data_IF_519829026187
#
_entry.id   IF_519829026187
#
_cell.length_a   1.000
_cell.length_b   1.000
_cell.length_c   1.000
_cell.angle_alpha   90.00
_cell.angle_beta   90.00
_cell.angle_gamma   90.00
#
_symmetry.space_group_name_H-M   'P 1'
#
loop_
_entity.id
_entity.type
_entity.pdbx_description
1 polymer ?
#
# COMPACT_ATOMS: atom_id res chain seq x y z
N UNK A 1 2.71 -30.20 -2.06
CA UNK A 1 4.23 -29.54 -2.16
C UNK A 1 3.79 -28.66 -3.38
N UNK A 2 3.34 -29.27 -4.84
CA UNK A 2 3.22 -28.83 -5.91
C UNK A 2 2.23 -27.68 -5.55
N UNK A 3 1.30 -27.73 -5.76
CA UNK A 3 0.50 -26.68 -5.58
C UNK A 3 0.92 -25.19 -4.62
N UNK A 4 1.20 -25.67 -3.49
CA UNK A 4 1.57 -24.34 -2.71
C UNK A 4 2.49 -23.86 -2.94
N UNK A 5 3.83 -24.57 -3.83
CA UNK A 5 5.04 -23.53 -4.38
C UNK A 5 4.10 -23.20 -5.84
N UNK A 6 3.00 -23.43 -6.13
CA UNK A 6 2.59 -22.27 -7.35
C UNK A 6 1.88 -21.41 -6.81
N UNK A 7 1.07 -21.31 -5.62
CA UNK A 7 0.14 -20.31 -4.89
C UNK A 7 1.61 -19.24 -4.38
N UNK A 8 2.86 -19.92 -3.90
CA UNK A 8 4.02 -19.18 -3.90
C UNK A 8 4.37 -18.48 -4.64
N UNK A 9 4.55 -18.73 -5.82
CA UNK A 9 5.06 -18.10 -7.46
C UNK A 9 4.47 -17.44 -7.99
N UNK A 10 3.07 -17.52 -7.81
CA UNK A 10 1.65 -16.78 -8.03
C UNK A 10 2.02 -15.43 -7.39
N UNK A 11 1.65 -15.56 -6.33
CA UNK A 11 1.90 -14.63 -5.07
C UNK A 11 3.16 -13.76 -5.49
N UNK A 12 4.02 -14.00 -5.48
CA UNK A 12 5.26 -13.55 -5.77
C UNK A 12 5.39 -12.80 -7.04
N UNK A 13 4.44 -13.06 -8.09
CA UNK A 13 4.62 -12.58 -9.05
C UNK A 13 3.46 -11.54 -9.16
N UNK A 14 2.38 -11.29 -8.52
CA UNK A 14 1.38 -10.02 -7.91
C UNK A 14 2.21 -9.18 -7.46
N UNK A 15 3.33 -9.40 -6.70
CA UNK A 15 4.18 -8.48 -5.53
C UNK A 15 4.94 -7.73 -6.80
N UNK A 16 5.70 -8.12 -7.51
CA UNK A 16 6.40 -7.84 -8.26
C UNK A 16 5.68 -6.71 -9.31
N UNK A 17 4.58 -7.04 -9.95
CA UNK A 17 3.71 -6.20 -10.88
C UNK A 17 3.64 -5.10 -10.03
N UNK A 18 3.18 -5.13 -8.65
CA UNK A 18 2.07 -4.14 -7.93
C UNK A 18 3.39 -3.11 -7.63
N UNK A 19 4.80 -3.85 -7.53
CA UNK A 19 6.06 -2.74 -7.60
C UNK A 19 6.09 -1.96 -8.78
N UNK A 20 5.96 -2.60 -10.23
CA UNK A 20 6.36 -2.47 -11.11
C UNK A 20 5.03 -1.46 -11.48
N UNK A 21 4.25 -1.25 -10.85
CA UNK A 21 3.18 -0.58 -11.38
C UNK A 21 3.52 0.86 -10.45
N UNK A 22 3.65 0.77 -8.97
CA UNK A 22 4.45 2.00 -8.38
C UNK A 22 5.09 2.47 -8.99
N UNK A 23 6.23 2.05 -9.61
CA UNK A 23 7.89 2.89 -9.41
C UNK A 23 7.54 3.22 -11.70
N UNK A 24 6.66 2.43 -11.91
CA UNK A 24 5.88 2.95 -13.18
C UNK A 24 5.28 4.56 -13.41
N UNK A 25 4.47 4.62 -12.04
CA UNK A 25 3.80 6.03 -11.78
C UNK A 25 4.84 6.99 -11.20
N UNK A 26 5.87 6.60 -10.30
CA UNK A 26 6.91 6.96 -9.85
C UNK A 26 7.80 7.83 -11.07
N UNK A 27 7.91 7.02 -12.36
CA UNK A 27 8.89 7.50 -13.52
C UNK A 27 7.72 8.26 -14.36
N UNK A 28 6.79 8.74 -14.30
CA UNK A 28 6.21 9.87 -15.17
C UNK A 28 6.40 11.60 -14.62
N UNK A 29 6.68 12.20 -15.64
CA UNK A 29 6.40 13.48 -15.35
C UNK A 29 5.64 13.95 -14.00
N UNK A 30 5.94 15.77 -13.70
CA UNK A 30 4.97 16.14 -12.68
C UNK A 30 3.78 16.31 -13.60
N UNK A 31 3.70 16.82 -15.14
CA UNK A 31 2.48 17.39 -15.91
C UNK A 31 2.01 16.03 -16.15
N UNK A 32 2.08 15.13 -15.98
CA UNK A 32 1.17 13.63 -16.45
C UNK A 32 0.64 13.73 -15.31
N UNK A 33 0.98 13.31 -14.14
CA UNK A 33 0.52 12.86 -13.08
C UNK A 33 -0.44 13.87 -12.27
N UNK A 34 -0.12 15.57 -12.79
CA UNK A 34 -0.88 16.50 -12.35
C UNK A 34 -2.45 16.51 -13.12
N UNK A 35 -2.18 16.07 -14.12
CA UNK A 35 -3.78 15.76 -15.08
C UNK A 35 -3.97 14.65 -14.62
N UNK A 36 -4.05 13.31 -14.23
CA UNK A 36 -4.03 12.56 -13.53
C UNK A 36 -4.92 12.97 -12.58
N UNK A 37 -4.46 13.53 -11.68
CA UNK A 37 -4.83 14.17 -10.61
C UNK A 37 -5.93 15.13 -10.32
N UNK A 38 -5.86 15.54 -11.07
CA UNK A 38 -6.95 16.84 -11.95
C UNK A 38 -8.35 16.33 -12.23
N UNK A 39 -8.17 15.10 -13.29
CA UNK A 39 -9.39 14.40 -13.77
C UNK A 39 -9.85 13.86 -12.48
N UNK A 40 -9.02 13.34 -11.85
CA UNK A 40 -9.88 11.99 -10.37
C UNK A 40 -10.33 13.17 -9.52
N UNK A 41 -9.70 14.49 -9.34
CA UNK A 41 -10.56 15.15 -8.52
C UNK A 41 -11.49 16.02 -9.15
N UNK A 42 -11.71 16.31 -10.31
CA UNK A 42 -12.85 16.41 -10.70
C UNK A 42 -14.04 15.76 -10.52
N UNK A 43 -13.94 14.36 -10.60
CA UNK A 43 -15.35 13.62 -10.52
C UNK A 43 -15.02 13.27 -8.64
N UNK A 44 -14.37 13.44 -7.91
CA UNK A 44 -14.29 13.02 -6.69
C UNK A 44 -15.40 14.65 -5.76
N UNK A 45 -14.61 15.94 -6.75
CA UNK A 45 -15.21 17.28 -5.82
C UNK A 45 -16.72 17.29 -6.72
N UNK A 46 -16.72 17.03 -7.90
CA UNK A 46 -18.47 16.90 -7.96
C UNK A 46 -18.96 15.99 -7.30
N UNK A 47 -18.55 14.19 -6.77
CA UNK A 47 -19.03 13.65 -5.62
C UNK A 47 -19.54 14.40 -4.73
N UNK A 48 -19.12 14.95 -3.81
CA UNK A 48 -18.66 15.67 -3.10
C UNK A 48 -20.02 17.13 -2.64
N UNK A 49 -19.63 18.04 -3.93
CA UNK A 49 -20.59 18.75 -4.67
C UNK A 49 -22.42 17.88 -4.25
N UNK A 50 -22.70 17.12 -4.73
CA UNK A 50 -23.45 16.15 -4.83
C UNK A 50 -24.15 15.63 -3.44
N UNK A 51 -23.38 15.41 -2.62
CA UNK A 51 -23.22 14.57 -1.55
C UNK A 51 -23.74 16.29 -0.37
N UNK A 52 -23.55 17.35 -0.84
CA UNK A 52 -23.52 18.48 0.14
C UNK A 52 -22.31 18.73 1.08
N UNK A 53 -21.19 17.80 0.93
CA UNK A 53 -20.01 17.94 1.79
C UNK A 53 -19.07 19.35 1.07
N UNK A 54 -19.11 20.39 2.71
CA UNK A 54 -18.18 21.24 2.28
C UNK A 54 -16.39 21.14 2.16
N UNK A 55 -16.28 20.37 1.35
CA UNK A 55 -14.72 20.04 0.89
C UNK A 55 -14.58 19.76 -0.17
N UNK A 56 -13.05 20.73 -0.57
CA UNK A 56 -12.62 20.78 -2.21
C UNK A 56 -11.51 20.17 -1.64
N UNK A 57 -11.44 19.03 -2.60
CA UNK A 57 -10.02 18.07 -2.91
C UNK A 57 -8.95 19.36 -3.93
N UNK A 58 -7.53 19.15 -3.41
CA UNK A 58 -6.71 19.90 -4.43
C UNK A 58 -6.15 18.53 -5.00
N UNK A 59 -5.49 19.07 -6.08
CA UNK A 59 -4.63 18.03 -6.43
C UNK A 59 -3.31 17.27 -5.87
N UNK A 60 -2.86 18.47 -4.74
CA UNK A 60 -1.66 17.21 -3.91
C UNK A 60 -3.06 16.46 -3.01
N UNK A 61 -3.52 16.85 -2.70
CA UNK A 61 -4.69 15.81 -1.49
C UNK A 61 -4.61 14.69 -2.21
N UNK A 62 -5.27 14.70 -3.63
CA UNK A 62 -5.81 13.42 -4.29
C UNK A 62 -4.40 12.67 -4.50
N UNK A 63 -3.07 13.08 -5.12
CA UNK A 63 -2.06 12.38 -5.50
C UNK A 63 -1.11 11.96 -4.02
N UNK A 64 -1.63 12.50 -2.78
CA UNK A 64 -1.25 12.04 -1.75
C UNK A 64 -2.18 10.84 -1.07
N UNK A 65 -3.22 10.93 -1.27
CA UNK A 65 -4.00 10.01 -0.76
C UNK A 65 -3.83 8.42 -1.95
N UNK A 66 -3.53 8.92 -2.90
CA UNK A 66 -3.10 7.52 -4.21
C UNK A 66 -2.23 7.27 -3.84
N UNK A 67 -0.77 8.05 -3.27
CA UNK A 67 -0.06 6.70 -3.22
C UNK A 67 0.07 6.53 -2.08
N UNK A 68 -0.49 7.02 -0.14
CA UNK A 68 -0.98 6.31 0.07
C UNK A 68 -1.97 4.96 0.17
N UNK A 69 -2.96 5.11 -0.98
CA UNK A 69 -3.32 3.68 -1.16
C UNK A 69 -2.73 2.62 -1.74
N UNK A 70 -1.56 3.00 -2.71
CA UNK A 70 -0.34 2.01 -3.06
C UNK A 70 0.02 1.46 -2.59
N UNK A 71 0.54 2.43 -1.42
CA UNK A 71 1.71 1.37 -0.23
C UNK A 71 0.66 0.83 0.64
N UNK A 72 -0.60 0.98 1.05
CA UNK A 72 -1.36 0.08 1.71
C UNK A 72 -1.40 -0.73 0.95
N UNK A 73 -2.00 -0.95 0.10
CA UNK A 73 -2.49 -2.32 -0.74
C UNK A 73 -0.92 -3.03 -1.14
N UNK A 74 0.27 -2.24 -1.18
CA UNK A 74 1.80 -2.79 -1.34
C UNK A 74 1.78 -3.93 0.28
N UNK A 75 1.40 -3.39 1.11
CA UNK A 75 1.58 -3.99 2.47
C UNK A 75 0.41 -5.09 2.93
N UNK A 76 -0.37 -4.90 2.48
CA UNK A 76 -1.46 -5.97 2.18
C UNK A 76 -0.96 -7.01 1.41
N UNK A 77 -0.14 -6.78 0.43
CA UNK A 77 0.24 -7.87 -0.64
C UNK A 77 1.32 -8.42 0.44
N UNK A 78 2.39 -7.45 0.97
CA UNK A 78 3.46 -8.31 1.62
C UNK A 78 2.81 -8.73 2.99
N UNK A 79 2.12 -8.57 3.15
CA UNK A 79 0.92 -9.01 4.63
C UNK A 79 0.42 -10.82 4.02
N UNK A 80 0.37 -10.74 2.77
CA UNK A 80 -0.53 -12.64 2.56
C UNK A 80 0.61 -13.55 2.69
N UNK A 81 2.05 -12.84 2.59
CA UNK A 81 3.37 -14.08 2.91
C UNK A 81 3.01 -14.89 4.38
N UNK A 82 2.14 -14.47 5.10
CA UNK A 82 2.45 -14.17 6.78
C UNK A 82 0.98 -15.67 6.70
N UNK A 83 0.25 -16.47 6.43
CA UNK A 83 -0.39 -17.22 6.63
C UNK A 83 0.15 -18.11 5.40
N UNK A 84 1.00 -18.36 4.45
CA UNK A 84 1.84 -18.81 3.74
C UNK A 84 2.70 -19.82 4.73
N UNK A 85 3.80 -18.92 5.51
CA UNK A 85 5.07 -19.59 5.92
C UNK A 85 4.72 -20.56 6.97
N UNK A 86 3.48 -20.12 7.88
CA UNK A 86 3.32 -21.00 9.06
C UNK A 86 4.00 -20.44 9.93
N UNK A 87 4.85 -19.32 10.12
CA UNK A 87 5.72 -18.86 10.88
C UNK A 87 4.79 -18.13 12.27
N UNK A 88 5.24 -17.64 13.69
CA UNK A 88 4.76 -17.07 14.11
C UNK A 88 4.67 -15.67 13.71
N UNK A 89 3.54 -14.66 13.85
CA UNK A 89 3.33 -13.57 13.42
C UNK A 89 4.21 -12.43 13.57
N UNK A 90 5.13 -12.58 14.81
CA UNK A 90 6.41 -11.52 15.16
C UNK A 90 7.11 -11.16 13.96
N UNK A 91 8.19 -12.31 13.83
CA UNK A 91 9.23 -12.62 12.97
C UNK A 91 9.18 -12.13 11.49
N UNK A 92 7.02 -12.82 11.23
CA UNK A 92 7.33 -12.58 9.82
C UNK A 92 7.30 -11.13 9.17
N UNK A 93 6.92 -10.05 10.12
CA UNK A 93 6.39 -8.59 10.22
C UNK A 93 7.73 -7.84 9.70
N UNK A 94 8.66 -7.94 10.18
CA UNK A 94 10.12 -7.49 10.50
C UNK A 94 10.54 -6.90 8.99
N UNK A 95 10.66 -8.21 7.55
CA UNK A 95 10.53 -8.38 6.65
C UNK A 95 9.43 -7.49 5.54
N UNK A 96 8.37 -7.46 5.71
CA UNK A 96 7.43 -7.05 5.51
C UNK A 96 7.70 -5.33 5.75
N UNK A 97 7.77 -4.87 7.28
CA UNK A 97 8.12 -3.39 6.82
C UNK A 97 9.59 -2.80 6.90
N UNK A 98 10.87 -3.99 6.51
CA UNK A 98 12.02 -3.69 6.04
C UNK A 98 11.61 -2.95 4.49
N UNK A 99 11.39 -4.37 3.89
CA UNK A 99 10.46 -4.09 2.35
C UNK A 99 9.61 -2.89 2.13
N UNK A 100 8.57 -2.64 2.70
CA UNK A 100 7.41 -1.57 2.34
C UNK A 100 8.09 -0.18 2.41
N UNK A 101 9.37 -0.15 3.40
CA UNK A 101 10.37 1.51 3.78
C UNK A 101 11.26 1.35 2.59
N UNK A 102 11.59 0.16 2.19
CA UNK A 102 12.90 -0.04 1.54
C UNK A 102 12.10 0.62 -0.35
N UNK A 103 10.77 -0.05 -0.13
CA UNK A 103 9.65 0.71 -1.71
C UNK A 103 10.02 2.53 -1.34
N UNK A 104 9.24 2.44 -0.43
CA UNK A 104 9.04 4.05 -0.37
C UNK A 104 9.95 4.80 -0.37
N UNK A 105 11.70 4.82 -0.21
CA UNK A 105 12.78 5.25 -0.65
C UNK A 105 12.99 4.92 -1.78
N UNK A 106 13.25 3.56 -2.61
CA UNK A 106 12.87 3.58 -4.08
C UNK A 106 11.98 4.30 -4.82
N UNK A 107 10.69 4.72 -4.35
CA UNK A 107 9.80 5.11 -4.85
C UNK A 107 10.41 6.79 -5.20
N UNK A 108 10.72 6.86 -4.12
CA UNK A 108 10.79 9.01 -3.87
C UNK A 108 12.33 9.18 -4.32
N UNK A 109 13.07 8.37 -4.48
CA UNK A 109 14.35 7.90 -5.20
C UNK A 109 14.12 8.61 -6.10
N UNK A 110 13.18 7.28 -7.14
CA UNK A 110 12.98 7.15 -8.98
C UNK A 110 12.26 8.68 -9.13
N UNK A 111 11.38 8.52 -8.13
CA UNK A 111 10.71 10.65 -8.50
C UNK A 111 11.56 11.70 -8.50
N UNK A 112 12.50 11.57 -7.83
CA UNK A 112 13.77 12.61 -7.62
C UNK A 112 14.59 12.80 -9.07
N UNK A 113 14.36 11.11 -9.54
CA UNK A 113 15.11 11.32 -11.04
C UNK A 113 14.25 11.79 -12.00
N UNK A 114 13.10 11.30 -11.97
CA UNK A 114 12.39 12.49 -13.17
C UNK A 114 11.79 13.76 -12.59
N UNK A 115 12.76 14.14 -11.71
CA UNK A 115 12.24 16.06 -11.68
C UNK A 115 11.34 16.64 -10.85
N UNK A 116 10.63 15.46 -9.96
CA UNK A 116 9.91 15.85 -9.18
C UNK A 116 10.37 16.21 -7.88
N UNK A 117 10.01 17.20 -6.84
CA UNK A 117 10.30 17.54 -5.25
C UNK A 117 10.65 16.35 -4.85
N UNK A 118 11.71 15.79 -3.75
CA UNK A 118 11.93 14.93 -2.83
C UNK A 118 11.27 15.75 -1.73
N UNK A 119 11.07 14.93 -0.87
CA UNK A 119 11.07 15.23 0.90
C UNK A 119 10.84 13.77 1.53
N UNK A 120 11.24 13.70 2.88
CA UNK A 120 11.29 12.85 3.93
C UNK A 120 9.89 12.67 4.05
N UNK A 121 8.86 12.99 3.87
CA UNK A 121 7.97 13.23 4.36
C UNK A 121 7.03 12.33 3.70
N UNK A 122 7.34 11.97 2.49
CA UNK A 122 6.26 11.39 1.45
C UNK A 122 6.91 10.12 1.62
N UNK A 123 8.41 9.85 2.19
CA UNK A 123 8.74 8.41 2.23
C UNK A 123 7.89 8.11 3.68
N UNK A 124 7.91 8.84 4.92
CA UNK A 124 7.31 8.98 6.23
C UNK A 124 5.84 8.13 5.84
N UNK A 125 4.82 9.10 4.77
CA UNK A 125 3.37 9.10 4.65
C UNK A 125 3.26 7.94 3.78
N UNK A 126 4.20 7.37 2.77
CA UNK A 126 3.76 5.63 2.21
C UNK A 126 4.00 4.78 3.23
N UNK A 127 5.41 5.08 3.87
CA UNK A 127 6.16 3.84 5.08
C UNK A 127 4.75 3.59 6.06
N UNK A 128 4.22 5.02 6.50
CA UNK A 128 2.99 5.00 7.38
C UNK A 128 1.54 4.25 6.57
N UNK A 129 1.56 4.28 5.59
CA UNK A 129 0.38 3.68 4.97
C UNK A 129 0.51 1.54 5.23
N UNK A 130 1.95 1.47 4.63
CA UNK A 130 2.19 -0.08 4.93
C UNK A 130 2.20 -0.12 6.37
N UNK A 131 2.66 0.46 7.47
CA UNK A 131 2.91 0.17 8.97
C UNK A 131 1.21 0.10 9.25
N UNK A 132 -0.07 0.95 8.82
CA UNK A 132 -1.08 0.76 8.32
C UNK A 132 -2.01 -0.54 8.08
N UNK A 133 -1.35 -0.77 7.00
CA UNK A 133 -2.15 -2.45 6.59
C UNK A 133 -1.10 -3.56 7.39
N UNK A 134 0.00 -3.38 7.98
CA UNK A 134 0.22 -4.40 8.75
C UNK A 134 -0.02 -4.84 10.35
N UNK A 135 -0.72 -3.49 10.39
CA UNK A 135 -1.33 -3.34 11.54
C UNK A 135 -3.00 -4.00 11.86
N UNK A 136 -3.72 -3.50 10.74
CA UNK A 136 -4.47 -3.92 10.69
C UNK A 136 -5.11 -5.45 10.31
N UNK A 137 -4.47 -6.10 9.41
CA UNK A 137 -3.95 -7.53 9.21
C UNK A 137 -3.53 -8.44 10.47
N UNK A 138 -2.92 -8.22 10.63
CA UNK A 138 -1.99 -8.32 12.52
C UNK A 138 -3.34 -8.94 13.45
N UNK A 139 -4.20 -7.23 13.61
CA UNK A 139 -5.23 -7.38 14.15
C UNK A 139 -6.46 -8.18 13.95
N UNK A 140 -6.47 -8.46 12.68
CA UNK A 140 -7.83 -9.47 12.06
C UNK A 140 -6.70 -10.90 11.93
N UNK A 141 -5.97 -11.09 11.91
CA UNK A 141 -5.00 -12.62 12.57
C UNK A 141 -5.17 -12.92 13.81
N UNK A 142 -5.18 -12.17 14.83
CA UNK A 142 -5.37 -12.15 16.22
C UNK A 142 -6.55 -11.98 16.68
N UNK A 143 -7.90 -11.43 16.34
CA UNK A 143 -9.46 -11.92 16.54
C UNK A 143 -9.50 -13.15 15.81
N UNK A 144 -9.08 -13.56 14.79
CA UNK A 144 -9.11 -15.16 14.22
C UNK A 144 -9.27 -16.27 15.25
N UNK A 145 -7.63 -15.84 15.44
CA UNK A 145 -6.75 -16.97 16.77
C UNK A 145 -8.40 -16.62 18.06
N UNK A 146 -8.16 -15.85 18.14
CA UNK A 146 -9.12 -15.36 19.76
C UNK A 146 -10.55 -16.15 19.41
N UNK A 147 -10.93 -16.21 18.32
CA UNK A 147 -12.48 -16.57 17.81
C UNK A 147 -12.91 -18.15 18.07
N UNK A 148 -11.06 -18.61 17.18
CA UNK A 148 -10.65 -20.48 17.08
C UNK A 148 -11.00 -20.74 18.89
N UNK A 149 -9.83 -19.97 19.41
CA UNK A 149 -9.85 -20.63 20.94
C UNK A 149 -10.93 -20.55 22.07
N UNK A 150 -12.28 -19.63 21.29
CA UNK A 150 -12.66 -19.99 22.21
C UNK A 150 -14.22 -21.15 21.53
N UNK A 151 -14.29 -21.42 20.24
CA UNK A 151 -15.06 -22.06 19.45
C UNK A 151 -14.53 -23.82 20.61
N UNK A 152 -13.41 -24.14 20.09
CA UNK A 152 -12.32 -25.12 21.01
C UNK A 152 -12.89 -25.65 22.33
N UNK A 153 -13.45 -24.59 23.19
CA UNK A 153 -13.87 -24.55 24.95
C UNK A 153 -15.02 -24.82 24.70
N UNK A 154 -16.17 -24.42 23.86
CA UNK A 154 -17.49 -24.92 24.01
C UNK A 154 -17.90 -26.14 23.77
#
# INVERSE_FOLDING_TARGET
>A
MKKQRFVFCLYLIVNLLWLAFIFGHSMQSLETTQQSSLDVGSVLNALLEALSIPLELTDHMVRKTAHFVEFFLLGTLYFGWVPLLKRPLRPSVVPILFGGLLSAVCDEYIQFFAGRGSQVTDVVLDFSAVVTAVLLWSAAVWLRKKRKGKQAKA
#
